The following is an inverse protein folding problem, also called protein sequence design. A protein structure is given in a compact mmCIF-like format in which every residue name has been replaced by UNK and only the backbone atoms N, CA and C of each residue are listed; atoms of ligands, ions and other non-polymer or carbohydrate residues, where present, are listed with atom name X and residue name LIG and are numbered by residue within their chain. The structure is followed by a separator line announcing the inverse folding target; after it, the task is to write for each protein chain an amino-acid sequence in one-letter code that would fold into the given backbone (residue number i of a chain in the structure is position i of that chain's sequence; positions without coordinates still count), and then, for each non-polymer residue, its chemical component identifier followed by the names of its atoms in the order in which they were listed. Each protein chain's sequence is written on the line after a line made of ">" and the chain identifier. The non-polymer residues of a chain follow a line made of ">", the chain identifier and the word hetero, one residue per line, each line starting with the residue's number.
data_IF_559891862177
#
_entry.id   IF_559891862177
#
_cell.length_a   1.000
_cell.length_b   1.000
_cell.length_c   1.000
_cell.angle_alpha   90.00
_cell.angle_beta   90.00
_cell.angle_gamma   90.00
#
_symmetry.space_group_name_H-M   'P 1'
#
loop_
_entity.id
_entity.type
_entity.pdbx_description
1 polymer ?
#
# COMPACT_ATOMS: atom_id res chain seq x y z
N UNK A 1 9.75 25.91 0.62
CA UNK A 1 8.91 25.07 1.11
C UNK A 1 9.70 23.82 1.22
N UNK A 2 8.96 22.90 2.33
CA UNK A 2 9.55 21.56 3.23
C UNK A 2 11.11 21.84 3.63
N UNK A 3 11.88 22.67 3.53
CA UNK A 3 13.18 22.58 3.69
C UNK A 3 13.21 24.05 4.41
N UNK A 4 12.71 24.71 3.84
CA UNK A 4 12.58 26.31 4.52
C UNK A 4 11.75 26.73 5.21
N UNK A 5 10.83 25.63 5.83
CA UNK A 5 9.60 25.50 7.01
C UNK A 5 10.29 24.18 7.88
N UNK A 6 11.87 23.61 7.44
CA UNK A 6 12.53 23.21 8.15
C UNK A 6 11.72 21.58 8.52
N UNK A 7 10.89 21.22 7.67
CA UNK A 7 9.92 20.26 7.94
C UNK A 7 11.18 18.63 7.10
N UNK A 8 12.39 18.83 8.01
CA UNK A 8 13.30 17.48 8.02
C UNK A 8 12.58 16.17 8.12
N UNK A 9 12.96 14.67 7.33
CA UNK A 9 12.57 13.85 7.79
C UNK A 9 11.09 13.35 7.04
N UNK A 10 10.27 14.48 7.07
CA UNK A 10 9.24 14.61 5.73
C UNK A 10 9.50 13.92 4.49
N UNK A 11 10.32 13.93 3.86
CA UNK A 11 10.40 13.59 2.15
C UNK A 11 10.03 11.89 2.14
N UNK A 12 11.34 11.30 2.95
CA UNK A 12 10.97 9.74 3.33
C UNK A 12 9.57 9.42 3.69
N UNK A 13 8.51 10.18 3.90
CA UNK A 13 7.57 9.54 4.57
C UNK A 13 6.64 9.24 3.02
N UNK A 14 6.86 10.03 1.88
CA UNK A 14 6.35 9.85 0.53
C UNK A 14 6.69 8.40 -0.08
N UNK A 15 7.82 7.90 -0.01
CA UNK A 15 8.47 6.92 -0.27
C UNK A 15 7.78 5.59 0.92
N UNK A 16 7.63 5.72 1.81
CA UNK A 16 7.06 4.75 2.78
C UNK A 16 5.75 4.82 2.27
N UNK A 17 4.76 5.78 1.98
CA UNK A 17 3.27 5.75 1.70
C UNK A 17 2.98 4.54 0.10
N UNK A 18 3.77 4.91 -0.64
CA UNK A 18 3.80 4.34 -1.86
C UNK A 18 4.26 2.44 -1.72
N UNK A 19 5.19 2.37 -0.76
CA UNK A 19 5.98 1.19 0.04
C UNK A 19 4.53 0.29 0.39
N UNK A 20 4.07 0.66 1.75
CA UNK A 20 2.74 0.46 2.05
C UNK A 20 1.21 -0.17 1.82
N UNK A 21 1.52 1.10 0.49
CA UNK A 21 0.37 0.98 -0.27
C UNK A 21 0.32 -0.29 -1.08
N UNK A 22 1.56 -0.97 -1.57
CA UNK A 22 1.88 -1.86 -1.99
C UNK A 22 1.29 -3.37 -0.85
N UNK A 23 2.29 -3.23 -0.24
CA UNK A 23 1.88 -4.67 0.78
C UNK A 23 0.43 -4.46 1.62
N UNK A 24 0.04 -3.56 1.66
CA UNK A 24 -1.54 -3.37 2.02
C UNK A 24 -2.52 -4.00 0.78
N UNK A 25 -1.98 -3.83 -0.63
CA UNK A 25 -2.98 -4.27 -1.40
C UNK A 25 -2.45 -5.43 -1.33
N UNK A 26 -1.61 -6.41 -1.42
CA UNK A 26 -1.49 -7.67 -1.38
C UNK A 26 -1.97 -8.68 0.21
N UNK A 27 -2.31 -7.97 0.88
CA UNK A 27 -3.40 -7.97 1.92
C UNK A 27 -4.34 -7.79 1.99
N UNK A 28 -5.20 -6.62 1.14
CA UNK A 28 -6.35 -6.96 0.92
C UNK A 28 -6.79 -7.80 -0.38
N UNK A 29 -6.00 -8.10 -1.00
CA UNK A 29 -6.11 -9.02 -2.50
C UNK A 29 -6.55 -11.09 -1.64
N UNK A 30 -5.55 -10.91 -0.88
CA UNK A 30 -6.00 -12.13 0.09
C UNK A 30 -7.39 -12.66 0.61
N UNK A 31 -8.20 -11.62 0.46
CA UNK A 31 -9.88 -11.66 0.94
C UNK A 31 -10.52 -10.72 0.41
N UNK A 32 -10.71 -10.34 -0.77
CA UNK A 32 -11.08 -9.73 -1.73
C UNK A 32 -10.72 -9.91 -3.69
N UNK A 33 -11.67 -10.01 -4.11
CA UNK A 33 -11.09 -10.27 -5.77
C UNK A 33 -11.29 -8.53 -6.35
N UNK A 34 -10.04 -7.93 -5.96
CA UNK A 34 -9.67 -6.24 -5.95
C UNK A 34 -9.88 -5.81 -7.27
N UNK A 35 -9.61 -6.82 -8.28
CA UNK A 35 -9.82 -6.58 -9.93
C UNK A 35 -10.91 -6.29 -10.29
N UNK A 36 -11.50 -7.37 -9.78
CA UNK A 36 -13.13 -7.48 -10.17
C UNK A 36 -14.03 -6.47 -9.48
N UNK A 37 -13.78 -6.20 -8.34
CA UNK A 37 -14.20 -4.99 -7.85
C UNK A 37 -14.23 -3.62 -8.56
N UNK A 38 -12.65 -2.99 -8.79
CA UNK A 38 -12.68 -2.10 -9.63
C UNK A 38 -13.01 -2.21 -11.14
N UNK A 39 -13.45 -3.21 -11.80
CA UNK A 39 -14.12 -3.67 -13.36
C UNK A 39 -15.73 -3.07 -12.93
N UNK A 40 -15.96 -3.21 -12.10
CA UNK A 40 -17.75 -3.18 -11.67
C UNK A 40 -17.78 -1.87 -11.14
N UNK A 41 -16.37 -0.85 -10.90
CA UNK A 41 -16.81 0.43 -10.83
C UNK A 41 -17.37 0.34 -9.33
N UNK A 42 -17.76 -0.08 -8.15
CA UNK A 42 -18.41 -0.69 -7.20
C UNK A 42 -17.28 -0.74 -6.09
N UNK A 43 -16.32 0.34 -5.30
CA UNK A 43 -15.52 0.51 -4.50
C UNK A 43 -15.69 0.43 -3.07
N UNK A 44 -17.33 0.00 -2.95
CA UNK A 44 -17.59 -0.30 -1.60
C UNK A 44 -16.72 -1.70 -0.79
N UNK A 45 -16.38 -2.29 -1.61
CA UNK A 45 -15.76 -3.68 -0.68
C UNK A 45 -14.25 -3.35 -0.14
N UNK A 46 -13.61 -2.78 -1.15
CA UNK A 46 -12.37 -2.09 -0.93
C UNK A 46 -12.47 -0.65 0.16
N UNK A 47 -13.60 0.07 0.15
CA UNK A 47 -13.47 1.19 1.24
C UNK A 47 -14.05 0.63 2.83
N UNK A 48 -14.81 -0.61 3.03
CA UNK A 48 -14.94 -1.16 4.09
C UNK A 48 -14.12 -1.85 4.59
N UNK A 49 -12.89 -2.69 3.11
CA UNK A 49 -11.77 -2.99 3.82
C UNK A 49 -10.96 -2.01 4.64
N UNK A 50 -10.54 -1.06 4.03
CA UNK A 50 -9.74 -0.12 4.26
C UNK A 50 -10.44 0.67 5.55
N UNK A 51 -11.35 1.07 5.60
CA UNK A 51 -12.46 1.39 7.10
C UNK A 51 -11.92 0.41 8.39
N UNK A 52 -11.74 -0.93 8.02
CA UNK A 52 -11.81 -1.98 8.78
C UNK A 52 -10.53 -2.59 9.45
N UNK A 53 -9.39 -2.07 8.38
CA UNK A 53 -8.07 -2.92 8.42
C UNK A 53 -7.12 -1.81 8.72
N UNK A 54 -7.68 0.22 8.37
CA UNK A 54 -6.79 0.61 8.19
C UNK A 54 -6.97 2.14 9.60
N UNK A 55 -8.45 2.55 8.33
CA UNK A 55 -9.05 4.01 8.79
C UNK A 55 -9.46 4.06 10.12
N UNK A 56 -10.16 2.95 10.88
CA UNK A 56 -10.71 3.00 11.92
C UNK A 56 -9.87 3.10 13.38
N UNK A 57 -8.33 3.06 13.08
CA UNK A 57 -7.48 3.23 13.96
C UNK A 57 -6.92 4.63 14.35
N UNK A 58 -6.98 5.60 12.81
CA UNK A 58 -6.12 6.38 13.03
C UNK A 58 -5.06 6.80 13.54
N UNK A 59 -4.85 7.59 14.83
CA UNK A 59 -3.35 7.59 15.36
C UNK A 59 -3.23 6.58 16.74
N UNK A 60 -4.28 5.72 16.78
CA UNK A 60 -4.24 5.09 17.99
C UNK A 60 -3.00 4.04 18.31
N UNK A 61 -2.66 3.76 17.34
CA UNK A 61 -1.38 2.14 17.14
C UNK A 61 -0.40 3.20 16.36
N UNK A 62 0.66 2.36 16.56
CA UNK A 62 1.74 2.76 16.00
C UNK A 62 1.51 2.08 14.13
N UNK A 63 2.73 2.60 13.24
CA UNK A 63 2.49 2.15 12.20
C UNK A 63 3.22 1.04 11.97
N UNK A 64 4.23 0.40 12.69
CA UNK A 64 4.37 -0.51 12.50
C UNK A 64 3.45 -1.90 13.12
N UNK A 65 2.93 -1.67 14.09
CA UNK A 65 1.77 -2.66 14.38
C UNK A 65 0.60 -2.64 13.61
N UNK A 66 0.08 -1.53 13.19
CA UNK A 66 -0.98 -1.68 12.31
C UNK A 66 -0.29 -2.38 10.89
N UNK A 67 1.14 -2.08 10.49
CA UNK A 67 1.17 -2.87 9.19
C UNK A 67 1.45 -4.54 9.74
N UNK A 68 2.07 -5.16 11.03
CA UNK A 68 1.79 -6.41 11.18
C UNK A 68 0.70 -7.22 11.39
N UNK A 69 -0.20 -6.06 12.02
CA UNK A 69 -1.85 -6.43 12.00
C UNK A 69 -2.87 -6.82 10.72
N UNK A 70 -2.38 -5.87 9.75
CA UNK A 70 -3.06 -5.99 9.06
C UNK A 70 -2.71 -6.93 7.91
N UNK A 71 -1.35 -6.66 7.48
CA UNK A 71 -0.45 -7.47 6.33
C UNK A 71 -0.24 -8.93 6.86
N UNK A 72 -0.53 -9.35 8.85
CA UNK A 72 0.38 -10.79 9.03
C UNK A 72 1.95 -10.67 9.14
N UNK A 73 2.27 -9.51 8.44
CA UNK A 73 3.85 -9.56 8.75
C UNK A 73 4.56 -8.15 8.76
N UNK A 74 5.94 -8.28 8.87
CA UNK A 74 6.74 -6.88 9.46
C UNK A 74 6.65 -6.15 7.78
N UNK A 75 6.91 -5.07 7.21
CA UNK A 75 7.06 -4.08 6.28
C UNK A 75 7.87 -4.80 5.72
N UNK A 76 7.72 -5.09 4.58
CA UNK A 76 8.57 -5.60 3.61
C UNK A 76 8.21 -4.85 1.80
N UNK A 77 9.87 -3.76 1.47
CA UNK A 77 9.58 -3.15 0.81
C UNK A 77 9.33 -3.98 -0.82
N UNK A 78 9.89 -5.51 -0.24
CA UNK A 78 9.78 -6.34 -2.03
C UNK A 78 8.39 -6.07 -2.93
N UNK A 79 6.86 -6.34 -1.45
CA UNK A 79 5.77 -5.67 -2.80
C UNK A 79 5.94 -5.29 -3.53
N UNK A 80 6.32 -3.63 -3.62
CA UNK A 80 6.51 -2.53 -3.89
C UNK A 80 7.55 -2.97 -5.33
N UNK A 81 8.60 -3.24 -5.11
CA UNK A 81 9.47 -3.13 -6.12
C UNK A 81 9.18 -4.60 -7.08
N UNK A 82 8.27 -5.59 -6.76
CA UNK A 82 7.70 -6.60 -7.17
C UNK A 82 6.40 -5.85 -8.21
N UNK A 83 5.66 -5.03 -7.65
CA UNK A 83 4.81 -4.28 -8.06
C UNK A 83 4.92 -3.65 -9.30
N UNK A 84 6.33 -2.68 -9.07
CA UNK A 84 6.87 -2.20 -10.45
C UNK A 84 7.32 -3.09 -11.40
N UNK A 85 8.51 -3.67 -11.06
CA UNK A 85 8.54 -5.22 -11.92
C UNK A 85 7.54 -5.89 -13.26
N UNK A 86 6.41 -6.19 -12.17
CA UNK A 86 5.30 -6.80 -12.76
C UNK A 86 4.91 -5.54 -13.88
N UNK A 87 3.99 -4.80 -12.92
CA UNK A 87 3.75 -3.42 -13.50
C UNK A 87 4.18 -2.86 -15.02
N UNK A 88 5.50 -2.57 -14.90
CA UNK A 88 6.35 -2.40 -16.01
C UNK A 88 6.59 -3.23 -16.82
N UNK A 89 7.32 -4.75 -16.42
CA UNK A 89 7.35 -5.48 -17.85
C UNK A 89 6.44 -5.70 -18.46
N UNK A 90 5.46 -5.38 -17.84
CA UNK A 90 3.90 -6.01 -18.64
C UNK A 90 3.53 -5.11 -19.76
N UNK A 91 3.77 -3.72 -19.09
CA UNK A 91 3.26 -2.19 -20.23
C UNK A 91 4.51 -2.06 -21.29
N UNK A 92 5.70 -2.68 -21.05
CA UNK A 92 6.82 -2.32 -22.00
C UNK A 92 7.10 -3.66 -22.57
N UNK A 93 6.41 -4.59 -22.32
CA UNK A 93 6.83 -6.64 -22.88
C UNK A 93 8.60 -6.59 -22.85
N UNK A 94 9.22 -5.89 -21.84
CA UNK A 94 10.53 -6.42 -21.81
C UNK A 94 10.69 -7.13 -20.13
N UNK A 95 11.05 -8.49 -19.75
CA UNK A 95 11.05 -8.72 -18.44
C UNK A 95 12.38 -8.00 -17.68
N UNK A 96 12.12 -8.03 -16.57
CA UNK A 96 12.95 -7.77 -15.07
C UNK A 96 14.25 -9.06 -15.29
N UNK A 97 15.38 -8.48 -15.65
CA UNK A 97 16.74 -9.58 -15.33
C UNK A 97 16.75 -9.70 -13.89
#
# INVERSE_FOLDING_TARGET
>A
MHWSDASFGYFPTYALGTTYAAQFMAAMEKNLDVEQTLLDGNLSLIFDWLRQNIHQFGGSIETQDLILKVCGEAFDPNYYVNYLITKYSTLVGIPFE
#
